data_IF_790077740742
#
_entry.id   IF_790077740742
#
_cell.length_a   1.000
_cell.length_b   1.000
_cell.length_c   1.000
_cell.angle_alpha   90.00
_cell.angle_beta   90.00
_cell.angle_gamma   90.00
#
_symmetry.space_group_name_H-M   'P 1'
#
loop_
_entity.id
_entity.type
_entity.pdbx_description
1 polymer ?
#
# COMPACT_ATOMS: atom_id res chain seq x y z
N UNK A 1 37.94 -4.37 13.75
CA UNK A 1 37.61 -2.56 13.66
C UNK A 1 36.62 -2.67 13.57
N UNK A 2 35.39 -2.60 14.48
CA UNK A 2 33.99 -1.64 14.41
C UNK A 2 33.95 -0.55 14.43
N UNK A 3 33.38 -0.31 13.34
CA UNK A 3 33.46 1.73 12.99
C UNK A 3 32.32 2.21 14.18
N UNK A 4 32.63 2.73 14.95
CA UNK A 4 31.78 3.59 15.56
C UNK A 4 31.12 4.77 14.55
N UNK A 5 29.19 4.23 15.26
CA UNK A 5 28.67 5.13 14.22
C UNK A 5 28.21 6.34 14.96
N UNK A 6 29.09 7.33 14.58
CA UNK A 6 28.69 8.88 15.02
C UNK A 6 27.66 9.67 14.09
N UNK A 7 26.87 9.90 15.01
CA UNK A 7 25.29 10.63 14.48
C UNK A 7 25.64 12.12 15.22
N UNK A 8 25.67 12.96 14.47
CA UNK A 8 25.54 14.76 14.68
C UNK A 8 24.05 14.70 14.61
N UNK A 9 23.97 15.06 16.10
CA UNK A 9 22.59 15.82 16.67
C UNK A 9 22.63 17.11 16.63
N UNK A 10 21.79 18.13 16.35
CA UNK A 10 21.88 19.82 16.81
C UNK A 10 21.79 19.62 18.82
N UNK A 11 22.59 20.54 18.92
CA UNK A 11 22.81 20.14 20.23
C UNK A 11 21.78 19.82 21.39
N UNK A 12 21.51 18.95 21.92
CA UNK A 12 21.52 18.80 23.45
C UNK A 12 21.39 16.81 23.53
N UNK A 13 22.57 16.26 24.07
CA UNK A 13 22.24 14.55 24.63
C UNK A 13 22.62 13.97 23.24
N UNK A 14 23.35 13.86 23.48
CA UNK A 14 24.57 12.65 22.28
C UNK A 14 24.10 11.51 23.53
N UNK A 15 22.76 10.25 23.47
CA UNK A 15 22.92 9.50 24.04
C UNK A 15 23.61 8.24 22.80
N UNK A 16 25.00 7.95 23.21
CA UNK A 16 25.76 7.19 22.85
C UNK A 16 25.59 5.60 23.44
N UNK A 17 24.16 5.10 22.67
CA UNK A 17 23.70 4.06 22.63
C UNK A 17 24.92 2.83 21.92
N UNK A 18 25.29 2.14 22.85
CA UNK A 18 26.20 0.82 22.57
C UNK A 18 25.60 0.11 21.34
N UNK A 19 26.34 -0.43 20.18
CA UNK A 19 26.00 -1.78 19.52
C UNK A 19 25.91 -2.86 20.41
N UNK A 20 26.55 -2.92 21.30
CA UNK A 20 26.41 -4.28 22.13
C UNK A 20 24.80 -4.17 23.00
N UNK A 21 24.61 -2.78 23.34
CA UNK A 21 23.25 -2.85 24.26
C UNK A 21 22.22 -3.23 22.94
N UNK A 22 21.99 -2.70 21.92
CA UNK A 22 21.33 -3.46 20.66
C UNK A 22 21.34 -5.09 20.50
N UNK A 23 22.48 -5.38 20.13
CA UNK A 23 22.33 -7.38 19.81
C UNK A 23 21.86 -7.75 21.50
N UNK A 24 22.53 -7.23 22.29
CA UNK A 24 22.04 -8.23 23.87
C UNK A 24 19.92 -7.84 23.64
N UNK A 25 19.87 -7.12 23.16
CA UNK A 25 17.82 -6.62 23.24
C UNK A 25 17.45 -8.15 22.45
N UNK A 26 18.34 -7.45 20.83
CA UNK A 26 17.91 -8.53 19.85
C UNK A 26 18.28 -10.39 20.18
N UNK A 27 19.15 -10.80 21.13
CA UNK A 27 19.10 -12.06 21.58
C UNK A 27 18.14 -12.06 22.33
N UNK A 28 17.31 -11.23 23.36
CA UNK A 28 16.82 -11.63 24.29
C UNK A 28 15.54 -11.67 23.86
N UNK A 29 14.82 -10.76 22.72
CA UNK A 29 13.92 -11.21 21.71
C UNK A 29 13.40 -12.32 21.01
N UNK A 30 15.02 -12.69 20.50
CA UNK A 30 15.06 -13.92 19.24
C UNK A 30 14.77 -14.89 20.24
N UNK A 31 15.23 -15.40 21.95
CA UNK A 31 15.01 -16.22 22.74
C UNK A 31 13.12 -16.38 23.39
N UNK A 32 12.70 -14.84 23.21
CA UNK A 32 11.54 -15.24 23.48
C UNK A 32 10.28 -15.33 22.64
N UNK A 33 10.56 -15.35 21.62
CA UNK A 33 9.95 -15.11 20.11
C UNK A 33 10.10 -16.90 19.71
N UNK A 34 11.01 -17.88 19.85
CA UNK A 34 11.14 -19.09 20.09
C UNK A 34 9.64 -19.71 20.32
N UNK A 35 9.03 -20.94 19.16
CA UNK A 35 7.73 -21.47 19.14
C UNK A 35 7.82 -22.25 20.28
N UNK A 36 9.09 -23.00 20.89
CA UNK A 36 8.61 -23.62 22.78
C UNK A 36 8.11 -22.93 23.64
N UNK A 37 8.31 -21.54 23.35
CA UNK A 37 7.29 -20.83 24.75
C UNK A 37 6.24 -19.86 24.12
N UNK A 38 5.45 -20.10 25.53
CA UNK A 38 4.09 -19.83 25.66
C UNK A 38 3.73 -18.15 24.59
N UNK A 39 2.49 -18.54 24.33
CA UNK A 39 1.94 -17.63 23.56
C UNK A 39 2.03 -15.89 24.07
N UNK A 40 2.18 -16.05 25.63
CA UNK A 40 2.11 -14.69 26.44
C UNK A 40 3.42 -14.57 26.63
N UNK A 41 4.51 -15.00 26.26
CA UNK A 41 5.82 -14.57 26.39
C UNK A 41 6.01 -14.21 24.82
N UNK A 42 5.61 -14.92 24.11
CA UNK A 42 5.94 -14.49 22.88
C UNK A 42 4.93 -13.39 22.46
N UNK A 43 3.50 -12.88 22.98
CA UNK A 43 2.91 -11.35 22.66
C UNK A 43 4.34 -10.58 23.34
N UNK A 44 4.77 -10.68 24.37
CA UNK A 44 5.36 -9.54 25.18
C UNK A 44 6.58 -10.03 24.47
N UNK A 45 7.43 -10.40 24.34
CA UNK A 45 8.79 -10.51 22.93
C UNK A 45 8.22 -9.80 21.93
N UNK A 46 7.28 -9.67 21.09
CA UNK A 46 6.90 -9.06 19.96
C UNK A 46 6.57 -7.48 20.18
N UNK A 47 6.44 -7.93 21.58
CA UNK A 47 5.54 -5.65 21.77
C UNK A 47 7.13 -5.02 22.21
N UNK A 48 7.96 -5.55 23.02
CA UNK A 48 9.19 -5.15 23.17
C UNK A 48 9.94 -5.21 21.88
N UNK A 49 10.29 -5.89 20.57
CA UNK A 49 10.40 -6.10 19.56
C UNK A 49 9.65 -4.53 18.47
N UNK A 50 8.19 -4.49 18.63
CA UNK A 50 7.56 -3.54 17.92
C UNK A 50 8.35 -2.36 18.99
N UNK A 51 8.26 -1.85 20.22
CA UNK A 51 8.71 -0.77 21.06
C UNK A 51 10.45 -0.21 20.52
N UNK A 52 11.02 -1.44 19.98
CA UNK A 52 12.65 -1.02 19.26
C UNK A 52 12.34 -0.89 18.01
N UNK A 53 11.61 -0.98 17.21
CA UNK A 53 11.18 -0.96 15.76
C UNK A 53 10.71 0.53 15.89
N UNK A 54 9.83 0.95 17.06
CA UNK A 54 9.84 2.57 16.80
C UNK A 54 11.02 3.81 17.24
N UNK A 55 12.35 2.98 17.50
CA UNK A 55 13.28 4.11 17.87
C UNK A 55 14.00 3.89 16.46
N UNK A 56 14.37 5.25 15.84
CA UNK A 56 15.23 5.35 14.93
C UNK A 56 16.23 4.62 14.89
N UNK A 57 17.19 4.91 16.06
CA UNK A 57 18.48 4.65 15.96
C UNK A 57 18.86 3.23 15.62
N UNK A 58 18.26 2.47 16.32
CA UNK A 58 17.93 0.66 16.42
C UNK A 58 17.45 0.13 15.46
N UNK A 59 16.16 0.94 14.15
CA UNK A 59 15.99 0.60 13.15
C UNK A 59 17.19 0.28 12.27
N UNK A 60 17.95 1.86 11.94
CA UNK A 60 19.21 1.91 11.15
C UNK A 60 19.94 0.78 11.71
N UNK A 61 20.60 0.56 12.97
CA UNK A 61 21.13 -0.32 13.68
C UNK A 61 21.03 -2.21 13.15
N UNK A 62 19.90 -2.34 13.29
CA UNK A 62 19.25 -3.75 12.47
C UNK A 62 18.67 -4.03 11.51
N UNK A 63 18.93 -2.78 10.64
CA UNK A 63 18.54 -2.97 8.85
C UNK A 63 19.96 -3.49 8.85
N UNK A 64 21.31 -2.76 9.01
CA UNK A 64 22.62 -3.44 8.72
C UNK A 64 22.55 -5.33 9.16
N UNK A 65 21.90 -5.53 9.95
CA UNK A 65 22.61 -7.12 10.28
C UNK A 65 21.84 -7.93 9.90
N UNK A 66 21.02 -7.96 8.79
CA UNK A 66 20.20 -8.93 8.32
C UNK A 66 19.42 -10.14 9.06
N UNK A 67 18.88 -9.77 10.45
CA UNK A 67 18.47 -10.36 11.52
C UNK A 67 17.11 -10.49 11.52
N UNK A 68 16.39 -8.95 10.96
CA UNK A 68 15.35 -8.94 10.66
C UNK A 68 13.84 -10.43 10.41
N UNK A 69 14.53 -10.63 9.38
CA UNK A 69 14.17 -11.89 8.57
C UNK A 69 13.88 -13.22 9.48
N UNK A 70 14.85 -13.34 10.19
CA UNK A 70 14.90 -14.61 10.92
C UNK A 70 14.37 -14.24 12.40
N UNK A 71 13.96 -13.01 12.57
CA UNK A 71 12.97 -13.12 13.66
C UNK A 71 11.24 -13.07 13.67
N UNK A 72 11.09 -12.96 12.20
CA UNK A 72 9.61 -13.36 11.79
C UNK A 72 9.88 -14.70 11.11
N UNK A 73 10.65 -15.48 10.95
CA UNK A 73 10.39 -16.80 11.29
C UNK A 73 10.29 -17.74 12.27
N UNK A 74 10.36 -17.36 13.18
CA UNK A 74 9.86 -17.28 14.58
C UNK A 74 8.55 -17.48 14.92
N UNK A 75 7.69 -16.35 13.99
CA UNK A 75 6.50 -16.02 13.84
C UNK A 75 5.47 -16.14 12.73
N UNK A 76 5.91 -17.49 12.22
CA UNK A 76 5.02 -17.79 11.27
C UNK A 76 3.43 -18.33 11.02
N UNK A 77 3.37 -18.99 12.67
CA UNK A 77 1.99 -19.47 12.78
C UNK A 77 1.31 -17.96 13.66
N UNK A 78 1.90 -16.93 13.45
CA UNK A 78 0.86 -15.89 14.49
C UNK A 78 -0.30 -15.74 13.89
N UNK A 79 -0.43 -16.18 12.73
CA UNK A 79 -1.97 -15.80 12.08
C UNK A 79 -2.96 -16.47 12.72
N UNK A 80 -2.49 -17.61 13.60
CA UNK A 80 -3.49 -18.31 14.09
C UNK A 80 -3.86 -18.30 15.50
N UNK A 81 -3.42 -16.73 16.33
CA UNK A 81 -3.58 -16.66 17.23
C UNK A 81 -3.69 -14.76 17.13
N UNK A 82 -5.15 -14.54 17.57
CA UNK A 82 -5.11 -12.79 17.22
C UNK A 82 -4.45 -12.24 17.94
N UNK A 83 -3.90 -11.96 19.55
CA UNK A 83 -3.11 -10.94 19.53
C UNK A 83 -1.95 -11.45 19.93
N UNK A 84 -1.20 -12.15 19.45
CA UNK A 84 -0.22 -12.45 18.52
C UNK A 84 0.27 -11.78 17.31
N UNK A 85 -0.81 -12.12 16.56
CA UNK A 85 -1.15 -11.63 15.19
C UNK A 85 -0.97 -10.29 14.96
N UNK A 86 -1.64 -9.48 15.88
CA UNK A 86 -2.13 -7.97 15.67
C UNK A 86 -0.30 -7.24 16.28
N UNK A 87 -0.19 -8.07 17.00
CA UNK A 87 1.72 -7.55 17.51
C UNK A 87 2.81 -7.70 16.70
N UNK A 88 2.66 -8.59 16.28
CA UNK A 88 3.23 -8.83 15.14
C UNK A 88 3.40 -8.01 13.68
N UNK A 89 1.92 -7.76 13.20
CA UNK A 89 1.61 -6.83 11.76
C UNK A 89 1.72 -5.27 13.03
N UNK A 90 2.00 -5.24 13.78
CA UNK A 90 2.04 -3.62 14.28
C UNK A 90 3.58 -3.68 14.36
N UNK A 91 4.64 -4.96 14.44
CA UNK A 91 5.95 -4.58 14.44
C UNK A 91 6.24 -4.54 13.08
N UNK A 92 5.80 -5.39 11.46
CA UNK A 92 6.10 -5.28 11.05
C UNK A 92 5.33 -3.68 9.76
N UNK A 93 4.56 -3.44 10.57
CA UNK A 93 3.94 -1.86 10.02
C UNK A 93 5.23 -1.05 10.74
N UNK A 94 5.29 -1.03 12.05
CA UNK A 94 6.80 0.06 12.33
C UNK A 94 8.01 -0.27 11.42
N UNK A 95 8.37 -1.38 10.75
CA UNK A 95 9.16 -1.26 9.66
C UNK A 95 8.81 -0.87 8.41
N UNK A 96 7.44 -0.76 8.08
CA UNK A 96 7.13 -0.52 6.71
C UNK A 96 7.84 0.42 5.74
N UNK A 97 8.62 1.60 6.25
CA UNK A 97 9.09 2.73 5.77
C UNK A 97 10.84 2.67 5.86
N UNK A 98 11.12 1.74 5.88
CA UNK A 98 12.26 0.48 6.15
C UNK A 98 12.43 -0.33 4.89
N UNK A 99 11.73 -0.85 4.63
CA UNK A 99 11.56 -1.60 3.61
C UNK A 99 12.48 -1.85 2.05
N UNK A 100 12.61 -0.77 2.04
CA UNK A 100 13.49 -0.48 0.94
C UNK A 100 15.10 -1.54 1.27
N UNK A 101 15.19 -1.02 2.27
CA UNK A 101 17.14 -1.61 2.35
C UNK A 101 17.12 -2.81 3.78
N UNK A 102 15.74 -3.80 3.78
CA UNK A 102 15.92 -4.84 4.52
C UNK A 102 15.28 -5.74 3.55
N UNK A 103 16.00 -6.96 3.67
CA UNK A 103 15.75 -8.44 2.41
C UNK A 103 14.46 -9.35 3.41
N UNK A 104 13.10 -8.67 2.76
CA UNK A 104 12.37 -9.70 3.19
C UNK A 104 11.86 -10.72 2.16
N UNK A 105 12.68 -12.18 2.64
CA UNK A 105 12.35 -13.09 2.20
C UNK A 105 11.15 -14.04 2.01
N UNK A 106 10.97 -14.84 1.02
CA UNK A 106 9.63 -15.07 0.91
C UNK A 106 8.61 -15.95 2.34
N UNK A 107 9.49 -15.90 3.36
CA UNK A 107 8.14 -16.10 4.66
C UNK A 107 8.32 -14.99 5.92
N UNK A 108 8.64 -13.82 5.33
CA UNK A 108 8.08 -12.62 5.93
C UNK A 108 7.47 -11.94 5.06
N UNK A 109 7.26 -12.81 3.67
CA UNK A 109 5.99 -12.04 2.69
C UNK A 109 4.93 -12.87 2.89
N UNK A 110 4.72 -13.90 3.08
CA UNK A 110 3.89 -15.25 3.12
C UNK A 110 3.41 -15.06 4.28
N UNK A 111 4.12 -14.80 5.69
CA UNK A 111 3.89 -14.38 6.84
C UNK A 111 2.84 -12.76 6.64
N UNK A 112 3.19 -12.39 6.23
CA UNK A 112 2.06 -10.53 5.63
C UNK A 112 0.86 -10.92 5.58
N UNK A 113 0.59 -12.06 4.42
CA UNK A 113 -0.35 -11.88 3.12
C UNK A 113 -1.28 -13.07 4.47
N UNK A 114 -0.54 -13.89 5.31
CA UNK A 114 -1.37 -15.14 6.17
C UNK A 114 -1.91 -13.98 7.16
N UNK A 115 -1.19 -12.99 7.95
CA UNK A 115 -1.78 -11.99 9.17
C UNK A 115 -3.01 -11.35 8.06
N UNK A 116 -3.17 -10.72 7.05
CA UNK A 116 -4.25 -10.62 6.51
C UNK A 116 -5.40 -11.28 6.53
N UNK A 117 -5.62 -12.41 6.68
CA UNK A 117 -6.60 -13.11 6.53
C UNK A 117 -7.63 -12.80 7.67
N UNK A 118 -8.85 -12.98 7.74
CA UNK A 118 -10.28 -13.09 8.71
C UNK A 118 -11.05 -14.19 9.42
N UNK A 119 -9.74 -15.02 9.38
CA UNK A 119 -10.35 -16.58 9.68
C UNK A 119 -10.38 -16.90 11.60
N UNK A 120 -11.32 -16.31 11.47
CA UNK A 120 -12.18 -16.67 12.58
C UNK A 120 -12.60 -17.79 13.70
N UNK A 121 -12.09 -18.72 13.06
CA UNK A 121 -11.81 -20.30 13.07
C UNK A 121 -11.26 -20.48 14.27
N UNK A 122 -11.77 -20.26 15.68
CA UNK A 122 -10.70 -21.11 16.63
C UNK A 122 -9.38 -20.33 16.84
N UNK A 123 -9.51 -19.01 17.46
CA UNK A 123 -7.95 -18.59 17.79
C UNK A 123 -7.84 -19.06 18.69
N UNK A 124 -6.64 -20.40 18.78
CA UNK A 124 -6.07 -20.68 19.62
C UNK A 124 -5.72 -19.80 21.13
N UNK A 125 -5.58 -18.90 21.00
CA UNK A 125 -5.46 -17.90 22.04
C UNK A 125 -6.53 -17.74 23.56
N UNK A 126 -7.41 -18.69 23.01
CA UNK A 126 -8.47 -18.89 24.06
C UNK A 126 -8.52 -19.72 24.93
N UNK A 127 -7.50 -20.83 24.78
CA UNK A 127 -7.08 -21.62 25.50
C UNK A 127 -6.24 -21.76 26.11
N UNK A 128 -4.92 -21.10 25.58
CA UNK A 128 -3.84 -21.26 26.11
C UNK A 128 -2.99 -19.99 27.07
N UNK A 129 -4.12 -19.03 26.99
CA UNK A 129 -4.34 -17.87 27.79
C UNK A 129 -5.22 -17.80 29.09
N UNK A 130 -4.74 -17.68 30.67
CA UNK A 130 -5.78 -16.80 31.78
C UNK A 130 -6.42 -15.82 31.56
N UNK A 131 -7.15 -16.07 31.34
CA UNK A 131 -8.18 -14.52 31.90
C UNK A 131 -7.36 -13.14 32.28
N UNK A 132 -6.30 -13.70 33.05
CA UNK A 132 -5.75 -12.47 33.67
C UNK A 132 -4.45 -11.90 33.02
N UNK A 133 -4.03 -13.34 32.12
CA UNK A 133 -3.07 -12.88 30.67
C UNK A 133 -3.60 -12.06 29.88
N UNK A 134 -4.96 -12.46 29.31
CA UNK A 134 -5.74 -11.97 28.16
C UNK A 134 -5.95 -10.39 28.37
N UNK A 135 -6.29 -9.98 29.72
CA UNK A 135 -6.57 -8.79 29.81
C UNK A 135 -5.05 -7.93 29.58
N UNK A 136 -4.07 -8.16 30.16
CA UNK A 136 -2.81 -7.63 30.34
C UNK A 136 -2.29 -7.39 28.79
N UNK A 137 -2.94 -7.87 27.61
CA UNK A 137 -1.86 -8.31 26.64
C UNK A 137 -3.38 -7.22 25.87
N UNK A 138 -4.40 -7.33 26.34
CA UNK A 138 -5.23 -6.30 25.29
C UNK A 138 -5.20 -4.97 25.89
N UNK A 139 -4.22 -4.84 27.06
CA UNK A 139 -4.54 -3.29 27.53
C UNK A 139 -3.16 -2.88 26.92
N UNK A 140 -1.81 -3.85 26.59
CA UNK A 140 -0.82 -3.63 26.22
C UNK A 140 -1.08 -3.27 24.64
N UNK A 141 -1.79 -4.36 23.60
CA UNK A 141 -2.31 -4.27 22.51
C UNK A 141 -3.11 -2.74 22.08
N UNK A 142 -3.93 -1.89 23.12
CA UNK A 142 -4.47 -0.62 22.84
C UNK A 142 -3.09 0.63 23.02
N UNK A 143 -2.30 0.21 23.99
CA UNK A 143 -1.64 0.93 24.02
C UNK A 143 -0.68 1.00 23.00
N UNK A 144 0.19 -0.54 22.56
CA UNK A 144 0.91 -0.48 21.58
C UNK A 144 0.19 0.24 20.16
N UNK A 145 -0.79 0.03 19.69
CA UNK A 145 -1.56 0.90 18.49
C UNK A 145 -1.58 2.04 18.72
N UNK A 146 -1.93 2.87 19.24
CA UNK A 146 -1.72 4.21 19.76
C UNK A 146 -0.27 5.08 19.32
N UNK A 147 0.46 4.16 19.87
CA UNK A 147 2.16 4.49 20.23
C UNK A 147 2.64 4.28 18.32
N UNK A 148 2.43 3.16 17.47
CA UNK A 148 2.64 2.95 16.23
C UNK A 148 2.06 4.40 15.54
N UNK A 149 0.64 3.88 15.56
CA UNK A 149 0.14 4.58 15.14
C UNK A 149 0.29 6.67 15.21
N UNK A 150 0.59 6.63 16.63
CA UNK A 150 0.96 8.17 16.27
C UNK A 150 2.61 8.30 16.45
N UNK A 151 3.78 7.65 15.95
CA UNK A 151 5.02 7.47 15.23
C UNK A 151 5.04 7.55 13.94
N UNK A 152 4.41 6.86 13.35
CA UNK A 152 3.83 6.78 11.89
C UNK A 152 2.93 7.45 11.41
N UNK A 153 2.47 8.65 12.11
CA UNK A 153 1.74 9.55 11.78
C UNK A 153 0.24 8.82 10.78
N UNK A 154 -0.18 7.92 11.39
CA UNK A 154 -1.43 7.86 10.68
C UNK A 154 -3.11 7.26 11.51
N UNK A 155 -3.92 7.54 10.94
CA UNK A 155 -4.74 7.34 11.72
C UNK A 155 -5.61 5.72 11.72
N UNK A 156 -6.17 5.46 12.47
CA UNK A 156 -6.20 3.55 12.40
C UNK A 156 -8.10 4.20 12.12
N UNK A 157 -9.25 3.57 11.12
CA UNK A 157 -10.41 3.58 11.25
C UNK A 157 -11.05 3.17 12.65
N UNK A 158 -12.07 3.88 13.05
CA UNK A 158 -12.27 3.78 14.35
C UNK A 158 -12.85 2.42 14.48
N UNK A 159 -12.32 1.65 15.34
CA UNK A 159 -12.33 0.10 15.52
C UNK A 159 -11.93 -0.52 16.57
N UNK A 160 -12.68 -1.12 17.54
CA UNK A 160 -12.67 -1.59 18.82
C UNK A 160 -12.24 -3.19 18.50
N UNK A 161 -12.58 -3.93 17.37
CA UNK A 161 -11.74 -5.24 16.67
C UNK A 161 -10.55 -5.24 17.01
N UNK A 162 -9.39 -6.02 17.67
CA UNK A 162 -8.18 -6.38 17.26
C UNK A 162 -7.84 -7.21 16.03
N UNK A 163 -9.24 -8.09 15.42
CA UNK A 163 -8.80 -8.23 14.26
C UNK A 163 -9.09 -7.64 13.06
N UNK A 164 -9.95 -6.87 13.21
CA UNK A 164 -9.53 -5.60 12.28
C UNK A 164 -8.38 -4.69 12.39
N UNK A 165 -7.99 -4.69 13.08
CA UNK A 165 -6.91 -3.93 13.32
C UNK A 165 -5.48 -4.54 13.03
N UNK A 166 -5.53 -5.75 13.23
CA UNK A 166 -4.58 -6.86 12.97
C UNK A 166 -4.85 -6.63 11.27
N UNK A 167 -5.39 -6.83 10.80
CA UNK A 167 -5.77 -6.73 8.73
C UNK A 167 -5.28 -5.49 8.57
N UNK A 168 -5.78 -4.44 8.83
CA UNK A 168 -5.87 -3.19 8.54
C UNK A 168 -3.88 -3.40 8.43
N UNK A 169 -3.26 -3.21 9.93
CA UNK A 169 -1.68 -3.21 9.87
C UNK A 169 -1.03 -4.17 8.67
N UNK A 170 -1.50 -5.28 8.83
CA UNK A 170 -1.42 -5.89 7.46
C UNK A 170 -1.34 -5.53 5.90
N UNK A 171 -2.26 -5.11 5.53
CA UNK A 171 -2.78 -4.36 4.40
C UNK A 171 -2.22 -2.89 4.29
N UNK A 172 -1.65 -2.27 5.08
CA UNK A 172 -1.11 -1.01 5.32
C UNK A 172 0.35 -0.89 5.08
N UNK A 173 0.98 -2.17 5.62
CA UNK A 173 2.36 -2.61 5.47
C UNK A 173 2.64 -3.17 4.07
N UNK A 174 1.76 -4.10 3.37
CA UNK A 174 1.54 -4.83 2.14
C UNK A 174 1.54 -3.46 1.09
N UNK A 175 0.67 -2.23 1.45
CA UNK A 175 0.66 -1.07 0.35
C UNK A 175 1.89 -0.29 0.85
N UNK A 176 2.73 0.04 1.33
CA UNK A 176 4.24 0.38 1.59
C UNK A 176 5.22 -0.57 1.01
N UNK A 177 5.39 -1.58 0.94
CA UNK A 177 6.19 -2.53 -0.05
C UNK A 177 6.54 -2.08 -1.08
N UNK A 178 7.95 -1.94 -1.12
CA UNK A 178 8.61 -1.35 -2.58
C UNK A 178 8.56 -2.46 -3.52
N UNK A 179 9.04 -1.75 -4.64
CA UNK A 179 8.63 -2.71 -5.79
C UNK A 179 9.72 -4.31 -5.86
N UNK A 180 10.41 -3.75 -5.39
CA UNK A 180 11.71 -5.19 -5.79
C UNK A 180 10.38 -6.56 -5.33
N UNK A 181 9.90 -6.68 -4.12
CA UNK A 181 8.96 -7.54 -3.52
C UNK A 181 7.85 -8.33 -4.25
N UNK A 182 7.56 -7.65 -5.19
CA UNK A 182 6.54 -7.87 -6.34
C UNK A 182 7.14 -9.22 -7.46
N UNK A 183 7.76 -9.96 -6.94
CA UNK A 183 8.05 -11.43 -8.09
C UNK A 183 6.80 -11.71 -8.72
N UNK A 184 6.61 -12.60 -9.32
CA UNK A 184 5.60 -13.46 -9.95
C UNK A 184 5.01 -14.40 -9.15
N UNK A 185 6.17 -14.76 -7.92
CA UNK A 185 5.35 -15.72 -6.92
C UNK A 185 4.74 -15.28 -5.74
N UNK A 186 5.47 -13.88 -5.26
CA UNK A 186 4.73 -13.12 -4.50
C UNK A 186 3.00 -12.61 -4.96
N UNK A 187 3.04 -12.18 -6.28
CA UNK A 187 1.73 -11.79 -7.21
C UNK A 187 0.61 -13.38 -6.81
N UNK A 188 0.82 -14.50 -7.78
CA UNK A 188 0.37 -15.46 -6.92
C UNK A 188 -0.22 -15.70 -5.70
N UNK A 189 0.43 -15.72 -4.60
CA UNK A 189 0.29 -15.85 -3.19
C UNK A 189 -0.68 -14.75 -2.81
N UNK A 190 -0.48 -13.24 -3.51
CA UNK A 190 -1.40 -12.36 -3.04
C UNK A 190 -2.90 -12.38 -3.83
N UNK A 191 -3.05 -13.25 -4.87
CA UNK A 191 -4.11 -13.79 -5.40
C UNK A 191 -4.74 -14.61 -5.17
N UNK A 192 -4.10 -15.95 -4.87
CA UNK A 192 -4.20 -16.91 -4.07
C UNK A 192 -5.26 -17.13 -2.43
N UNK A 193 -4.67 -15.61 -2.08
CA UNK A 193 -5.08 -15.18 -0.26
C UNK A 193 -6.01 -14.86 -0.29
N UNK A 194 -6.65 -13.73 -1.74
CA UNK A 194 -8.20 -13.21 -1.98
C UNK A 194 -7.11 -11.95 -1.75
N UNK A 195 -6.36 -11.51 -1.36
CA UNK A 195 -5.97 -10.24 -1.27
C UNK A 195 -5.97 -9.04 -2.06
N UNK A 196 -6.04 -9.59 -3.10
CA UNK A 196 -6.81 -8.11 -4.63
C UNK A 196 -8.03 -7.79 -4.16
N UNK A 197 -9.62 -8.60 -3.75
CA UNK A 197 -10.14 -8.96 -3.25
C UNK A 197 -10.30 -7.59 -2.32
N UNK A 198 -9.90 -7.64 -1.53
CA UNK A 198 -9.58 -6.90 -0.20
C UNK A 198 -9.33 -5.24 -0.51
N UNK A 199 -8.08 -5.51 -1.49
CA UNK A 199 -7.78 -4.21 -1.86
C UNK A 199 -8.83 -3.27 -2.60
N UNK A 200 -9.22 -4.25 -3.57
CA UNK A 200 -10.38 -3.42 -4.33
C UNK A 200 -11.49 -2.98 -3.62
N UNK A 201 -11.66 -3.63 -2.54
CA UNK A 201 -13.08 -3.54 -1.97
C UNK A 201 -12.61 -2.14 -0.62
N UNK A 202 -11.60 -2.41 -0.43
CA UNK A 202 -10.97 -0.76 0.44
C UNK A 202 -10.68 0.31 -0.21
N UNK A 203 -10.45 0.41 -1.73
CA UNK A 203 -10.28 1.40 -2.73
C UNK A 203 -11.49 1.62 -2.73
N UNK A 204 -12.24 1.03 -3.56
CA UNK A 204 -14.22 1.16 -3.79
C UNK A 204 -14.21 2.19 -2.83
N UNK A 205 -14.72 1.74 -1.13
CA UNK A 205 -14.91 2.01 -0.29
C UNK A 205 -14.47 3.74 0.15
N UNK A 206 -13.11 4.05 0.01
CA UNK A 206 -12.63 5.32 0.23
C UNK A 206 -12.87 6.22 -1.12
N UNK A 207 -13.11 5.77 -2.70
CA UNK A 207 -13.24 6.73 -3.66
C UNK A 207 -14.64 6.92 -3.67
N UNK A 208 -15.95 6.13 -2.56
CA UNK A 208 -16.87 6.41 -2.56
C UNK A 208 -17.33 7.81 -1.69
N UNK A 209 -16.46 7.65 -0.51
CA UNK A 209 -16.97 8.46 0.99
C UNK A 209 -16.21 9.90 0.32
N UNK A 210 -15.88 10.40 -0.60
CA UNK A 210 -15.39 11.74 -1.09
C UNK A 210 -14.28 12.25 -0.39
N UNK A 211 -13.55 11.48 0.84
CA UNK A 211 -12.31 11.48 0.98
C UNK A 211 -11.20 10.98 0.59
N UNK A 212 -11.37 11.81 -0.75
CA UNK A 212 -10.33 11.92 -1.90
C UNK A 212 -8.98 12.66 -1.53
N UNK A 213 -8.58 12.20 -0.39
CA UNK A 213 -6.79 12.31 0.20
C UNK A 213 -5.83 11.29 -0.32
N UNK A 214 -4.21 12.30 -0.15
CA UNK A 214 -3.24 11.42 -0.65
C UNK A 214 -3.65 9.88 -0.41
N UNK A 215 -4.41 9.59 0.80
CA UNK A 215 -4.15 7.86 1.14
C UNK A 215 -4.69 6.86 0.12
N UNK A 216 -4.97 7.59 -1.02
CA UNK A 216 -5.40 6.73 -2.65
C UNK A 216 -4.34 6.25 -2.74
N UNK A 217 -2.92 6.89 -2.86
CA UNK A 217 -1.64 6.76 -4.02
C UNK A 217 -1.03 5.31 -3.47
N UNK A 218 -1.52 5.45 -2.36
CA UNK A 218 -0.31 3.81 -1.87
C UNK A 218 -0.89 2.94 -2.46
N UNK A 219 -2.53 2.65 -2.46
CA UNK A 219 -3.25 1.68 -3.11
C UNK A 219 -2.95 1.80 -4.95
N UNK A 220 -3.19 3.43 -5.39
CA UNK A 220 -2.81 2.67 -6.81
C UNK A 220 -1.64 2.26 -6.71
N UNK A 221 -0.47 2.76 -6.81
CA UNK A 221 1.31 2.28 -6.66
C UNK A 221 1.05 1.15 -6.27
N UNK A 222 0.65 0.14 -5.26
CA UNK A 222 0.58 -1.00 -5.45
C UNK A 222 -0.17 -2.09 -5.95
N UNK A 223 -1.18 -1.43 -6.79
CA UNK A 223 -2.28 -2.29 -8.02
C UNK A 223 -1.42 -2.22 -9.33
N UNK A 224 -0.66 -0.77 -9.53
CA UNK A 224 0.37 -0.60 -10.81
C UNK A 224 1.37 -1.83 -10.96
N UNK A 225 1.86 -2.37 -9.62
CA UNK A 225 2.76 -3.20 -8.97
C UNK A 225 3.02 -4.00 -9.62
N UNK A 226 1.14 -4.82 -9.23
CA UNK A 226 0.73 -6.07 -9.53
C UNK A 226 0.10 -6.43 -10.51
N UNK A 227 -0.39 -5.69 -11.41
CA UNK A 227 -1.80 -5.77 -12.42
C UNK A 227 -0.50 -6.14 -14.05
N UNK A 228 0.63 -6.96 -13.67
CA UNK A 228 1.27 -7.07 -14.86
C UNK A 228 0.86 -8.23 -15.63
N UNK A 229 0.49 -8.83 -14.43
CA UNK A 229 0.01 -10.32 -15.10
C UNK A 229 -1.08 -11.06 -15.53
N UNK A 230 -1.67 -11.65 -16.39
CA UNK A 230 -2.37 -12.01 -17.05
C UNK A 230 -3.55 -12.44 -15.71
N UNK A 231 -3.43 -13.33 -14.66
CA UNK A 231 -4.06 -13.60 -13.33
C UNK A 231 -4.25 -12.58 -13.06
N UNK A 232 -3.82 -11.64 -12.93
CA UNK A 232 -3.84 -10.15 -12.07
C UNK A 232 -4.85 -9.24 -12.76
N UNK A 233 -4.82 -9.31 -13.78
CA UNK A 233 -5.51 -8.24 -14.65
C UNK A 233 -6.99 -9.06 -14.77
N UNK A 234 -7.30 -10.31 -15.13
CA UNK A 234 -8.36 -11.28 -14.86
C UNK A 234 -9.18 -10.81 -13.94
N UNK A 235 -8.65 -10.45 -12.66
CA UNK A 235 -9.46 -10.48 -11.54
C UNK A 235 -9.78 -8.61 -10.83
N UNK A 236 -8.53 -8.21 -11.67
CA UNK A 236 -8.46 -6.67 -11.30
C UNK A 236 -9.87 -5.95 -12.24
N UNK A 237 -10.12 -6.47 -13.60
CA UNK A 237 -10.92 -6.46 -14.35
C UNK A 237 -12.92 -7.12 -14.23
N UNK A 238 -12.39 -8.37 -13.15
CA UNK A 238 -13.90 -8.97 -13.09
C UNK A 238 -14.59 -9.09 -12.00
N UNK A 239 -13.66 -8.96 -11.01
CA UNK A 239 -14.38 -8.46 -9.64
C UNK A 239 -14.99 -7.77 -9.37
N UNK A 240 -16.46 -8.03 -9.32
CA UNK A 240 -17.71 -7.45 -8.63
C UNK A 240 -18.19 -6.71 -9.66
N UNK A 241 -18.29 -7.08 -10.95
CA UNK A 241 -18.68 -6.08 -11.92
C UNK A 241 -17.73 -4.91 -12.39
N UNK A 242 -16.54 -5.33 -12.46
CA UNK A 242 -15.53 -4.21 -12.83
C UNK A 242 -15.74 -2.94 -11.81
N UNK A 243 -15.76 -3.43 -10.52
CA UNK A 243 -15.46 -2.55 -9.56
C UNK A 243 -14.39 -1.72 -9.24
N UNK A 244 -13.46 -2.21 -9.68
CA UNK A 244 -12.02 -1.35 -9.69
C UNK A 244 -11.97 -0.43 -10.73
N UNK A 245 -12.20 -0.60 -11.98
CA UNK A 245 -12.49 -0.17 -13.63
C UNK A 245 -13.28 1.08 -13.32
N UNK A 246 -14.55 1.28 -12.48
CA UNK A 246 -15.41 1.99 -12.34
C UNK A 246 -14.71 3.19 -11.23
N UNK A 247 -14.22 2.54 -10.31
CA UNK A 247 -13.42 3.65 -9.37
C UNK A 247 -12.32 4.15 -9.46
N UNK A 248 -11.22 3.55 -10.87
CA UNK A 248 -10.63 4.29 -11.63
C UNK A 248 -10.89 5.42 -12.39
N UNK A 249 -12.39 4.92 -13.22
CA UNK A 249 -12.23 6.05 -13.82
C UNK A 249 -12.98 7.14 -13.13
N UNK A 250 -13.94 6.97 -11.89
CA UNK A 250 -14.18 8.15 -11.33
C UNK A 250 -13.03 8.89 -10.67
N UNK A 251 -11.92 8.63 -10.31
CA UNK A 251 -10.13 9.19 -9.71
C UNK A 251 -9.98 9.91 -11.37
N UNK A 252 -9.93 9.47 -12.57
CA UNK A 252 -9.57 10.18 -13.56
C UNK A 252 -10.24 11.15 -13.71
N UNK A 253 -11.74 10.39 -13.60
CA UNK A 253 -12.41 11.85 -13.78
C UNK A 253 -12.32 13.14 -12.83
N UNK A 254 -12.26 12.84 -11.83
CA UNK A 254 -12.45 13.83 -10.53
C UNK A 254 -10.86 14.90 -10.54
N UNK A 255 -9.64 14.23 -10.86
CA UNK A 255 -8.10 14.76 -11.25
C UNK A 255 -8.45 15.11 -12.55
N UNK A 256 -8.88 14.40 -13.42
CA UNK A 256 -8.72 15.17 -14.99
C UNK A 256 -8.84 16.03 -15.39
N UNK A 257 -10.38 17.11 -14.60
CA UNK A 257 -10.85 17.53 -15.05
C UNK A 257 -10.24 18.89 -14.42
N UNK A 258 -10.71 20.06 -15.65
CA UNK A 258 -10.07 21.66 -15.00
C UNK A 258 -10.40 22.24 -13.81
N UNK A 259 -11.47 21.80 -13.22
CA UNK A 259 -12.14 22.57 -12.39
C UNK A 259 -11.34 22.24 -10.68
N UNK A 260 -10.83 21.26 -10.56
CA UNK A 260 -9.94 20.60 -9.50
C UNK A 260 -8.95 21.50 -9.34
N UNK A 261 -8.11 21.84 -10.70
CA UNK A 261 -7.02 22.45 -10.88
C UNK A 261 -6.98 24.11 -9.85
N UNK A 262 -8.25 24.15 -9.62
CA UNK A 262 -8.52 25.25 -8.62
C UNK A 262 -8.00 24.99 -7.35
N UNK A 263 -8.58 23.60 -6.71
CA UNK A 263 -7.84 23.01 -5.11
C UNK A 263 -6.68 21.98 -5.43
N UNK A 264 -5.89 22.30 -6.46
CA UNK A 264 -4.18 21.90 -7.00
C UNK A 264 -3.97 23.09 -5.95
N UNK A 265 -3.93 24.28 -5.95
CA UNK A 265 -3.64 25.59 -5.60
C UNK A 265 -3.28 26.08 -4.34
N UNK A 266 -4.55 25.81 -3.48
CA UNK A 266 -5.04 25.90 -2.26
C UNK A 266 -4.55 25.21 -0.90
N UNK A 267 -3.37 24.68 -1.45
CA UNK A 267 -2.62 23.92 0.35
C UNK A 267 -0.81 23.72 -0.58
N UNK A 268 -0.32 24.41 -0.15
CA UNK A 268 1.31 24.56 -0.23
C UNK A 268 2.32 23.38 -0.34
N UNK A 269 1.49 22.25 -0.39
CA UNK A 269 2.38 21.14 -0.53
C UNK A 269 1.33 19.75 -1.55
N UNK A 270 0.21 20.31 -1.72
CA UNK A 270 -0.66 19.09 -2.39
C UNK A 270 -0.84 19.07 -3.95
N UNK A 271 -0.30 19.90 -5.08
CA UNK A 271 -0.74 20.09 -6.45
C UNK A 271 0.19 18.78 -6.88
N UNK A 272 1.71 18.28 -6.50
CA UNK A 272 2.14 17.27 -6.96
C UNK A 272 1.65 15.80 -6.93
N UNK A 273 0.99 15.93 -5.60
CA UNK A 273 0.26 14.51 -4.88
C UNK A 273 -0.74 14.52 -5.79
N UNK A 274 -1.66 15.24 -6.33
CA UNK A 274 -3.04 15.10 -7.20
C UNK A 274 -2.39 14.62 -8.31
N UNK A 275 -1.34 14.97 -9.16
CA UNK A 275 -1.38 14.70 -10.55
C UNK A 275 -0.11 13.05 -10.42
N UNK A 276 0.03 12.78 -9.31
CA UNK A 276 0.73 11.59 -8.78
C UNK A 276 -0.38 10.47 -8.53
N UNK A 277 -0.89 10.95 -8.10
CA UNK A 277 -2.52 10.12 -8.02
C UNK A 277 -3.33 9.64 -9.44
N UNK A 278 -3.19 10.99 -10.33
CA UNK A 278 -3.84 10.66 -11.41
C UNK A 278 -2.87 9.86 -12.18
N UNK A 279 -1.54 9.75 -12.38
CA UNK A 279 -0.40 9.38 -13.09
C UNK A 279 -0.52 7.38 -12.51
N UNK A 280 -0.58 7.29 -11.48
CA UNK A 280 -0.87 5.96 -10.99
C UNK A 280 -2.34 5.42 -11.45
N UNK A 281 -3.52 6.11 -11.28
CA UNK A 281 -4.92 5.41 -12.03
C UNK A 281 -4.42 5.35 -13.40
N UNK A 282 -4.14 6.65 -14.13
CA UNK A 282 -3.73 5.98 -15.68
C UNK A 282 -2.59 4.73 -16.23
N UNK A 283 -1.89 4.52 -15.12
CA UNK A 283 -0.79 3.20 -14.93
C UNK A 283 -1.50 1.77 -14.62
N UNK A 284 -2.28 1.79 -13.60
CA UNK A 284 -3.12 0.71 -13.33
C UNK A 284 -3.96 0.45 -14.89
N UNK A 285 -4.77 1.40 -14.89
CA UNK A 285 -5.72 1.27 -16.20
C UNK A 285 -4.76 0.92 -17.82
N UNK A 286 -3.59 1.21 -17.83
CA UNK A 286 -2.48 0.79 -19.50
C UNK A 286 -2.33 -0.15 -18.68
N UNK A 287 -2.51 -0.87 -17.66
CA UNK A 287 -1.55 -2.24 -17.16
C UNK A 287 -2.66 -3.65 -17.11
N UNK A 288 -3.93 -3.29 -17.29
CA UNK A 288 -5.17 -4.12 -17.16
C UNK A 288 -5.53 -3.95 -18.48
N UNK A 289 -5.15 -2.97 -19.62
CA UNK A 289 -5.81 -2.41 -21.02
C UNK A 289 -4.75 -2.72 -22.13
N UNK A 290 -4.12 -2.85 -21.90
CA UNK A 290 -2.75 -3.87 -22.73
C UNK A 290 -3.21 -4.63 -23.72
N UNK A 291 -4.17 -5.76 -23.75
CA UNK A 291 -4.76 -6.21 -24.14
C UNK A 291 -6.64 -6.23 -24.65
N UNK A 292 -6.68 -4.67 -24.48
CA UNK A 292 -7.73 -4.59 -24.96
C UNK A 292 -8.85 -5.11 -26.23
N UNK A 293 -8.14 -6.33 -26.95
CA UNK A 293 -8.89 -7.49 -27.24
C UNK A 293 -9.85 -8.62 -26.65
N UNK A 294 -9.55 -8.66 -25.74
CA UNK A 294 -9.53 -9.48 -24.62
C UNK A 294 -11.28 -8.87 -24.51
N UNK A 295 -11.94 -9.98 -24.41
CA UNK A 295 -13.70 -9.74 -23.94
C UNK A 295 -13.77 -8.87 -22.67
N UNK A 296 -13.01 -9.61 -21.51
CA UNK A 296 -13.27 -9.11 -20.34
C UNK A 296 -13.08 -7.28 -20.13
N UNK A 297 -12.09 -6.81 -21.09
CA UNK A 297 -12.21 -5.62 -21.36
C UNK A 297 -12.68 -5.03 -21.73
N UNK A 298 -13.00 -5.70 -23.13
CA UNK A 298 -14.57 -4.92 -24.23
C UNK A 298 -15.18 -4.53 -23.25
N UNK A 299 -15.69 -5.64 -22.46
CA UNK A 299 -17.35 -5.46 -22.12
C UNK A 299 -17.54 -4.47 -21.02
N UNK A 300 -16.38 -4.18 -20.06
CA UNK A 300 -16.25 -3.38 -19.19
C UNK A 300 -16.39 -2.13 -19.74
N UNK A 301 -15.33 -1.70 -20.61
CA UNK A 301 -15.15 0.17 -21.35
C UNK A 301 -16.86 0.07 -22.44
N UNK A 302 -17.24 -0.77 -22.39
CA UNK A 302 -18.13 -1.17 -23.38
C UNK A 302 -19.63 -1.24 -22.89
N UNK A 303 -19.82 -0.63 -21.68
CA UNK A 303 -21.36 0.07 -20.29
C UNK A 303 -21.28 1.38 -20.76
N UNK A 304 -22.61 1.87 -20.61
CA UNK A 304 -23.22 3.52 -20.93
C UNK A 304 -22.61 4.11 -20.65
N UNK A 305 -21.41 4.38 -20.03
CA UNK A 305 -20.68 5.74 -19.89
C UNK A 305 -19.32 5.94 -20.89
N UNK A 306 -19.66 5.13 -22.18
CA UNK A 306 -18.80 5.38 -22.72
C UNK A 306 -18.18 6.39 -23.12
N UNK A 307 -18.42 7.84 -24.12
CA UNK A 307 -18.39 9.04 -24.07
C UNK A 307 -17.33 9.94 -23.33
N UNK A 308 -18.09 9.42 -21.89
CA UNK A 308 -17.38 10.47 -20.51
C UNK A 308 -15.47 9.91 -20.56
N UNK A 309 -15.54 8.45 -20.68
CA UNK A 309 -13.96 8.24 -20.55
C UNK A 309 -12.98 8.45 -21.51
N UNK A 310 -13.05 8.26 -22.55
CA UNK A 310 -12.63 8.64 -23.93
C UNK A 310 -12.66 9.98 -23.61
N UNK A 311 -13.48 11.20 -23.42
CA UNK A 311 -13.79 12.17 -23.19
C UNK A 311 -12.79 12.52 -22.10
N UNK A 312 -12.28 11.94 -21.24
CA UNK A 312 -11.65 12.23 -19.80
C UNK A 312 -10.49 11.98 -20.06
N UNK A 313 -9.60 11.02 -20.78
CA UNK A 313 -8.58 11.06 -21.39
C UNK A 313 -8.21 11.86 -22.18
N UNK A 314 -8.88 12.11 -23.23
CA UNK A 314 -8.29 13.22 -24.25
C UNK A 314 -8.47 14.74 -23.65
N UNK A 315 -9.08 14.96 -22.63
CA UNK A 315 -9.50 16.23 -21.65
C UNK A 315 -8.39 16.18 -20.97
N UNK A 316 -7.30 15.12 -20.21
CA UNK A 316 -6.37 14.86 -19.40
C UNK A 316 -5.55 15.66 -20.37
N UNK A 317 -4.70 15.38 -21.80
CA UNK A 317 -4.19 15.59 -22.77
C UNK A 317 -3.85 17.22 -22.64
N UNK A 318 -5.09 18.00 -22.62
CA UNK A 318 -4.97 19.49 -22.95
C UNK A 318 -5.30 20.13 -21.97
N UNK A 319 -5.23 19.30 -20.37
CA UNK A 319 -5.52 20.14 -19.32
C UNK A 319 -4.17 20.88 -19.24
N UNK A 320 -4.24 22.44 -18.40
CA UNK A 320 -3.39 23.30 -17.87
C UNK A 320 -2.80 22.74 -16.25
N UNK A 321 -1.55 22.40 -16.56
CA UNK A 321 -0.98 21.97 -15.30
C UNK A 321 0.01 23.21 -14.70
N UNK A 322 -0.43 24.63 -15.35
CA UNK A 322 0.86 25.37 -14.85
C UNK A 322 1.98 25.47 -13.81
N UNK A 323 1.59 24.59 -12.47
CA UNK A 323 2.89 24.71 -11.50
C UNK A 323 3.12 23.29 -11.67
N UNK A 324 3.13 22.26 -12.71
CA UNK A 324 3.50 20.70 -12.26
C UNK A 324 4.76 20.99 -12.92
N UNK A 325 6.56 20.44 -12.30
CA UNK A 325 7.38 19.86 -13.30
C UNK A 325 6.80 19.42 -14.61
N UNK A 326 8.42 19.96 -15.30
CA UNK A 326 8.00 19.46 -17.04
C UNK A 326 8.27 17.89 -16.96
N UNK A 327 8.71 17.00 -16.06
CA UNK A 327 9.04 16.18 -16.09
C UNK A 327 7.70 14.95 -15.70
N UNK A 328 6.77 15.76 -15.20
CA UNK A 328 5.91 15.13 -14.18
C UNK A 328 4.72 15.12 -15.43
N UNK A 329 4.54 16.59 -16.28
CA UNK A 329 3.57 17.07 -17.39
C UNK A 329 4.01 15.76 -18.34
N UNK A 330 5.23 15.88 -18.79
CA UNK A 330 5.83 15.16 -19.40
C UNK A 330 5.22 13.22 -19.46
N UNK A 331 5.74 12.59 -18.14
CA UNK A 331 4.82 11.73 -17.87
C UNK A 331 3.65 10.70 -17.53
N UNK A 332 2.93 12.63 -17.42
CA UNK A 332 1.50 12.17 -17.33
C UNK A 332 0.70 11.89 -18.86
N UNK A 333 1.04 12.69 -19.57
CA UNK A 333 0.92 12.53 -21.22
C UNK A 333 1.49 11.24 -21.78
N UNK A 334 2.44 10.87 -21.03
CA UNK A 334 3.19 9.65 -21.87
C UNK A 334 2.30 8.49 -21.82
N UNK A 335 1.73 8.86 -20.32
CA UNK A 335 1.13 7.38 -19.93
C UNK A 335 -0.52 7.45 -20.26
N UNK A 336 -1.50 8.67 -20.57
CA UNK A 336 -2.04 8.95 -21.15
C UNK A 336 -2.27 8.45 -22.50
N UNK A 337 -1.36 8.72 -23.37
CA UNK A 337 -1.33 8.29 -24.59
C UNK A 337 -1.32 6.92 -25.05
N UNK A 338 -0.42 6.03 -23.90
CA UNK A 338 -0.31 4.52 -24.08
C UNK A 338 -2.13 4.09 -23.79
N UNK A 339 -2.52 4.76 -22.30
CA UNK A 339 -3.84 4.47 -22.64
C UNK A 339 -5.00 4.54 -23.32
N UNK A 340 -4.51 5.45 -24.46
CA UNK A 340 -5.19 5.73 -25.68
C UNK A 340 -5.18 5.08 -26.75
N UNK A 341 -3.90 4.78 -26.65
CA UNK A 341 -3.43 4.13 -27.89
C UNK A 341 -3.93 2.23 -27.39
N UNK A 342 -4.04 2.09 -26.41
CA UNK A 342 -4.63 0.55 -26.11
C UNK A 342 -6.23 0.66 -26.25
N UNK A 343 -7.04 1.95 -25.90
CA UNK A 343 -8.48 1.77 -26.00
C UNK A 343 -9.17 1.73 -27.76
N UNK A 344 -7.55 2.32 -28.26
CA UNK A 344 -7.89 2.50 -30.07
C UNK A 344 -7.10 1.64 -30.93
N UNK A 345 -6.36 1.07 -30.21
CA UNK A 345 -5.62 -0.11 -30.78
C UNK A 345 -6.86 -1.30 -31.52
N UNK A 346 -7.39 -2.05 -31.00
CA UNK A 346 -8.58 -2.88 -31.32
C UNK A 346 -9.96 -2.27 -31.42
N UNK A 347 -10.20 -0.85 -31.03
CA UNK A 347 -11.77 -0.57 -31.04
C UNK A 347 -12.04 0.37 -31.87
N UNK A 348 -13.03 -0.30 -33.18
CA UNK A 348 -13.63 0.94 -33.95
C UNK A 348 -14.56 1.69 -33.58
N UNK A 349 -15.17 1.99 -32.46
CA UNK A 349 -15.98 2.97 -31.81
C UNK A 349 -15.03 3.67 -31.54
N UNK A 350 -14.20 3.42 -30.43
CA UNK A 350 -12.92 4.25 -30.00
C UNK A 350 -12.05 4.90 -31.31
N UNK A 351 -12.30 4.74 -31.79
CA UNK A 351 -11.37 5.39 -33.17
C UNK A 351 -12.35 6.23 -33.78
N UNK A 352 -13.63 6.19 -34.05
CA UNK A 352 -14.23 7.29 -34.25
C UNK A 352 -14.61 8.12 -33.38
N UNK A 353 -14.82 8.01 -31.92
CA UNK A 353 -15.04 9.09 -31.24
C UNK A 353 -13.34 9.96 -31.04
N UNK A 354 -12.65 9.16 -31.09
CA UNK A 354 -11.57 9.95 -31.23
C UNK A 354 -11.07 11.13 -32.34
N UNK A 355 -11.96 10.65 -33.92
CA UNK A 355 -11.84 11.81 -34.88
C UNK A 355 -13.12 12.15 -34.79
N UNK A 356 -13.96 12.15 -33.75
CA UNK A 356 -15.01 13.67 -33.59
C UNK A 356 -14.89 14.08 -32.56
N UNK A 357 -14.00 14.31 -31.30
CA UNK A 357 -13.70 14.50 -30.65
C UNK A 357 -12.95 16.12 -31.00
N UNK A 358 -14.44 17.36 -30.36
CA UNK A 358 -13.67 18.74 -30.82
C UNK A 358 -12.68 19.13 -29.33
N UNK A 359 -11.60 19.42 -29.70
CA UNK A 359 -10.76 20.19 -28.82
C UNK A 359 -11.50 21.47 -27.96
N UNK A 360 -11.01 21.64 -27.00
CA UNK A 360 -11.39 22.72 -26.03
C UNK A 360 -11.33 24.06 -26.99
N UNK A 361 -11.69 25.10 -27.19
CA UNK A 361 -11.44 26.44 -27.67
C UNK A 361 -9.99 27.16 -27.78
N UNK A 362 -9.73 27.02 -26.15
CA UNK A 362 -8.38 27.11 -25.94
C UNK A 362 -7.46 25.99 -25.40
N UNK A 363 -6.60 25.23 -26.73
CA UNK A 363 -5.78 24.23 -25.91
C UNK A 363 -4.60 24.94 -25.56
N UNK A 364 -4.45 24.53 -24.18
CA UNK A 364 -3.07 24.56 -23.73
C UNK A 364 -1.79 23.91 -23.91
N UNK A 365 -1.59 24.22 -25.17
CA UNK A 365 -0.72 22.63 -26.03
C UNK A 365 0.46 23.02 -25.33
N UNK A 366 0.90 23.07 -23.83
CA UNK A 366 2.25 23.14 -23.40
C UNK A 366 3.00 21.77 -24.00
N UNK A 367 2.99 21.38 -25.38
CA UNK A 367 3.94 20.49 -26.67
C UNK A 367 5.51 21.43 -26.22
N UNK A 368 6.22 21.27 -25.40
CA UNK A 368 7.21 21.85 -25.91
C UNK A 368 7.95 23.11 -25.89
N UNK A 369 7.67 23.67 -24.61
CA UNK A 369 8.74 25.04 -24.22
C UNK A 369 9.57 24.39 -22.65
#
# INVERSE_FOLDING_TARGET
MAGKIVIYKEANKCLVISPEDFMDDLRYIAKGLGKGNPVFTRCLSVLHMTNKFLIPEFREYIKSTGIISKLFEFLQDAAEYELLGLFTTSAMFALSRDLQEIDGNKNFLNLLVNLTQMNNTNTKSANELSDSQLIILQDNARKLCQEVLKTTNCALPITESFTLQKRWFALETLLNLPQQYYSQWFKDVLHDNGVMEQIIDTFYTKCHLDSLECSMFKYLQFLANVSDTEKMQHILLTYNDGKLVKSLMKVCKVYGTSTTARHIVDRRSSGSSSVNVLISALKVLVNITHNYGNENVKRLFLTEDRGNFMDICLNILFTSLDHAPKEIKAHLILVDLILLTNLVEENRNNRKLLFEFNLPSEPNVCFFD
#
